data_IF_424926361882
#
_entry.id   IF_424926361882
#
_cell.length_a   1.000
_cell.length_b   1.000
_cell.length_c   1.000
_cell.angle_alpha   90.00
_cell.angle_beta   90.00
_cell.angle_gamma   90.00
#
_symmetry.space_group_name_H-M   'P 1'
#
loop_
_entity.id
_entity.type
_entity.pdbx_description
1 polymer ?
#
# COMPACT_ATOMS: atom_id res chain seq x y z
N UNK A 1 11.78 -9.68 -6.83
CA UNK A 1 11.30 -10.26 -5.57
C UNK A 1 9.88 -8.92 -5.39
N UNK A 2 8.69 -9.74 -5.87
CA UNK A 2 7.35 -9.15 -5.93
C UNK A 2 7.01 -8.77 -4.45
N UNK A 3 6.47 -7.77 -4.25
CA UNK A 3 5.89 -7.56 -2.99
C UNK A 3 4.33 -8.05 -2.47
N UNK A 4 4.43 -9.10 -1.91
CA UNK A 4 3.12 -9.69 -1.95
C UNK A 4 2.02 -9.17 -1.24
N UNK A 5 1.30 -8.23 -2.01
CA UNK A 5 0.15 -7.28 -1.37
C UNK A 5 -0.82 -8.55 -0.64
N UNK A 6 -0.74 -9.46 -0.17
CA UNK A 6 -1.80 -10.61 0.19
C UNK A 6 -2.19 -9.74 1.44
N UNK A 7 -3.64 -9.88 2.41
CA UNK A 7 -3.82 -9.74 3.65
C UNK A 7 -2.98 -10.41 4.57
N UNK A 8 -3.15 -9.68 5.65
CA UNK A 8 -2.03 -10.38 7.37
C UNK A 8 -2.35 -11.98 7.26
N UNK A 9 -3.45 -12.55 7.10
CA UNK A 9 -3.76 -14.03 7.45
C UNK A 9 -2.99 -14.92 6.82
N UNK A 10 -2.78 -14.39 5.02
CA UNK A 10 -2.21 -15.27 4.21
C UNK A 10 -0.66 -15.05 4.16
N UNK A 11 -0.25 -13.37 4.50
CA UNK A 11 1.54 -13.30 4.78
C UNK A 11 2.10 -14.18 6.04
N UNK A 12 0.99 -13.95 7.09
CA UNK A 12 1.60 -14.76 8.16
C UNK A 12 1.59 -16.46 8.11
N UNK A 13 0.57 -16.88 7.14
CA UNK A 13 0.71 -18.52 6.97
C UNK A 13 0.95 -18.65 5.63
N UNK A 14 2.16 -17.74 5.37
CA UNK A 14 2.44 -17.92 3.66
C UNK A 14 2.69 -18.24 2.97
N UNK A 15 1.39 -18.10 2.06
CA UNK A 15 0.44 -18.45 1.03
C UNK A 15 -0.30 -17.78 0.12
N UNK A 16 -0.37 -17.88 -1.10
CA UNK A 16 -1.23 -16.92 -1.93
C UNK A 16 -2.20 -16.75 -1.66
N UNK A 17 -2.48 -15.52 -1.68
CA UNK A 17 -3.88 -14.57 -1.24
C UNK A 17 -4.61 -14.21 -2.46
N UNK A 18 -5.71 -14.65 -2.96
CA UNK A 18 -6.48 -14.33 -4.12
C UNK A 18 -7.23 -12.41 -3.78
N UNK A 19 -6.77 -12.18 -3.24
CA UNK A 19 -7.26 -10.46 -2.63
C UNK A 19 -8.71 -9.93 -3.26
N UNK A 20 -9.71 -11.17 -2.80
CA UNK A 20 -11.18 -10.90 -3.01
C UNK A 20 -11.56 -10.13 -2.20
N UNK A 21 -12.60 -9.38 -2.32
CA UNK A 21 -12.77 -8.31 -1.47
C UNK A 21 -14.57 -8.85 -0.95
N UNK A 22 -14.78 -8.68 0.14
CA UNK A 22 -14.74 -8.20 1.18
C UNK A 22 -13.50 -8.81 2.32
N UNK A 23 -13.11 -9.83 2.15
CA UNK A 23 -12.58 -11.28 2.38
C UNK A 23 -11.97 -11.67 1.12
N UNK A 24 -10.61 -12.63 1.64
CA UNK A 24 -9.69 -13.53 0.87
C UNK A 24 -10.36 -14.95 0.33
N UNK A 25 -10.97 -15.67 -0.77
CA UNK A 25 -11.11 -16.89 -0.76
C UNK A 25 -10.39 -18.10 0.51
N UNK A 26 -9.03 -18.15 0.31
CA UNK A 26 -8.79 -18.91 1.09
C UNK A 26 -8.86 -18.31 2.67
N UNK A 27 -9.02 -17.35 3.25
CA UNK A 27 -9.09 -16.98 4.23
C UNK A 27 -10.90 -17.58 4.84
N UNK A 28 -11.85 -17.25 3.65
CA UNK A 28 -13.58 -17.62 3.77
C UNK A 28 -13.32 -19.28 3.86
N UNK A 29 -12.65 -19.98 2.78
CA UNK A 29 -12.81 -21.60 2.90
C UNK A 29 -12.41 -21.99 4.12
N UNK A 30 -11.20 -21.48 4.76
CA UNK A 30 -10.74 -22.40 5.69
C UNK A 30 -11.08 -22.05 7.22
N UNK A 31 -11.95 -20.77 7.08
CA UNK A 31 -12.52 -19.95 8.16
C UNK A 31 -11.82 -19.57 9.08
N UNK A 32 -10.91 -18.73 8.40
CA UNK A 32 -9.96 -17.39 9.31
C UNK A 32 -10.57 -16.52 8.94
N UNK A 33 -10.19 -15.90 10.02
CA UNK A 33 -10.36 -14.41 9.85
C UNK A 33 -9.52 -13.46 9.05
N UNK A 34 -10.23 -12.74 7.78
CA UNK A 34 -9.34 -11.71 6.85
C UNK A 34 -9.73 -10.55 7.45
N UNK A 35 -8.66 -9.65 7.58
CA UNK A 35 -8.65 -8.26 8.08
C UNK A 35 -9.36 -7.73 7.27
N UNK A 36 -9.34 -8.07 5.72
CA UNK A 36 -10.31 -7.12 4.50
C UNK A 36 -8.89 -6.62 4.20
N UNK A 37 -8.85 -5.43 3.30
CA UNK A 37 -7.47 -4.43 2.54
C UNK A 37 -7.99 -3.52 2.70
N UNK A 38 -7.19 -2.47 2.90
CA UNK A 38 -7.19 -0.83 3.08
C UNK A 38 -8.06 -0.94 1.97
N UNK A 39 -9.02 0.64 2.28
CA UNK A 39 -9.77 1.06 0.91
C UNK A 39 -8.79 1.43 -0.18
N UNK A 40 -8.62 1.50 -1.20
CA UNK A 40 -8.26 2.52 -2.58
C UNK A 40 -8.34 3.83 -2.05
N UNK A 41 -7.71 4.55 -1.37
CA UNK A 41 -7.60 5.87 -1.45
C UNK A 41 -7.87 6.96 -3.32
N UNK A 42 -8.58 7.11 -3.12
CA UNK A 42 -9.05 7.67 -4.49
C UNK A 42 -9.18 9.43 -4.02
N UNK A 43 -7.82 10.13 -4.72
CA UNK A 43 -7.45 11.06 -4.64
C UNK A 43 -8.36 12.01 -4.78
N UNK A 44 -9.32 12.15 -4.34
CA UNK A 44 -10.71 13.27 -4.97
C UNK A 44 -9.56 14.89 -4.93
N UNK A 45 -9.49 15.19 -5.82
CA UNK A 45 -8.83 16.62 -5.89
C UNK A 45 -9.71 17.64 -5.47
N UNK A 46 -10.00 17.64 -3.83
CA UNK A 46 -10.60 19.09 -3.46
C UNK A 46 -9.92 20.15 -3.10
N UNK A 47 -10.44 20.98 -3.69
CA UNK A 47 -10.17 22.62 -4.00
C UNK A 47 -10.33 23.07 -2.26
N UNK A 48 -8.89 23.12 -1.76
CA UNK A 48 -8.88 23.32 -0.66
C UNK A 48 -9.09 25.19 -0.49
N UNK A 49 -10.02 25.49 0.58
CA UNK A 49 -10.29 26.71 0.66
C UNK A 49 -10.40 26.62 2.84
N UNK A 50 -8.98 26.87 2.99
CA UNK A 50 -8.61 27.22 4.73
C UNK A 50 -9.21 26.70 6.00
N UNK A 51 -9.03 25.42 5.93
CA UNK A 51 -8.72 24.24 6.86
C UNK A 51 -7.33 24.08 7.48
N UNK A 52 -7.06 24.51 8.45
CA UNK A 52 -5.65 24.36 8.68
C UNK A 52 -5.18 23.02 9.17
N UNK A 53 -3.79 23.02 8.66
CA UNK A 53 -3.02 21.64 9.12
C UNK A 53 -3.43 20.56 9.45
N UNK A 54 -2.92 19.13 8.60
CA UNK A 54 -2.02 18.23 8.32
C UNK A 54 -1.73 17.15 7.35
N UNK A 55 -0.39 17.40 6.48
CA UNK A 55 -0.09 16.87 5.57
C UNK A 55 0.30 15.30 6.42
N UNK A 56 -0.23 14.67 6.56
CA UNK A 56 0.11 12.87 6.99
C UNK A 56 0.57 12.52 5.78
N UNK A 57 1.91 12.18 5.36
CA UNK A 57 2.72 11.35 4.69
C UNK A 57 2.39 10.65 3.56
N UNK A 58 2.67 11.65 2.43
CA UNK A 58 3.54 11.58 1.62
C UNK A 58 5.20 11.55 1.22
N UNK A 59 5.12 9.77 1.89
CA UNK A 59 6.62 9.66 1.59
C UNK A 59 7.07 8.91 0.26
N UNK A 60 6.80 9.47 -0.61
CA UNK A 60 7.31 9.04 -2.02
C UNK A 60 8.44 9.46 -2.44
N UNK A 61 9.67 9.19 -3.04
CA UNK A 61 10.55 8.80 -3.99
C UNK A 61 11.87 10.07 -3.41
N UNK A 62 12.71 9.62 -2.98
CA UNK A 62 14.18 9.98 -2.99
C UNK A 62 14.60 9.72 -4.36
N UNK A 63 15.14 10.87 -4.83
CA UNK A 63 15.66 11.12 -6.00
C UNK A 63 17.55 10.76 -5.54
N UNK A 64 17.96 9.70 -6.27
CA UNK A 64 19.23 9.16 -5.95
C UNK A 64 20.13 10.07 -7.06
N UNK A 65 21.59 10.55 -6.13
CA UNK A 65 22.32 11.29 -6.60
C UNK A 65 22.96 10.58 -7.83
N UNK A 66 23.55 11.43 -8.85
CA UNK A 66 24.19 11.12 -9.61
C UNK A 66 25.95 12.18 -9.65
N UNK A 67 26.88 11.93 -8.86
CA UNK A 67 27.96 13.09 -9.15
C UNK A 67 28.36 12.89 -10.51
N UNK A 68 28.61 13.89 -11.11
CA UNK A 68 29.55 13.74 -12.65
C UNK A 68 30.15 14.61 -11.99
N UNK A 69 31.77 14.26 -12.16
CA UNK A 69 32.98 14.69 -11.96
C UNK A 69 33.43 15.46 -13.20
N UNK A 70 33.74 17.13 -13.00
CA UNK A 70 34.50 18.00 -13.52
C UNK A 70 36.28 17.64 -13.72
N UNK A 71 36.46 16.98 -14.29
CA UNK A 71 37.73 16.91 -14.67
C UNK A 71 38.01 18.11 -16.02
N UNK A 72 38.97 18.86 -16.03
CA UNK A 72 39.42 19.48 -16.71
C UNK A 72 41.76 19.74 -17.40
#
# INVERSE_FOLDING_TARGET
MGRNTGCDTCRKRKIKCDRSEPACVNCVRSGWQCPGYPPKFEFQEVMISSYDSKPSSSRSNKPGSTDEVKDS
#
